data_IF_358409396455
#
_entry.id   IF_358409396455
#
_cell.length_a   1.000
_cell.length_b   1.000
_cell.length_c   1.000
_cell.angle_alpha   90.00
_cell.angle_beta   90.00
_cell.angle_gamma   90.00
#
_symmetry.space_group_name_H-M   'P 1'
#
loop_
_entity.id
_entity.type
_entity.pdbx_description
1 polymer ?
#
# COMPACT_ATOMS: atom_id res chain seq x y z
N UNK A 1 -20.15 5.94 -32.09
CA UNK A 1 -19.69 6.95 -30.72
C UNK A 1 -20.00 6.25 -29.80
N UNK A 2 -18.69 6.15 -28.84
CA UNK A 2 -18.91 5.35 -28.16
C UNK A 2 -18.60 6.20 -26.53
N UNK A 3 -20.01 6.48 -26.08
CA UNK A 3 -20.23 7.68 -24.72
C UNK A 3 -19.07 7.10 -24.02
N UNK A 4 -17.88 7.47 -23.64
CA UNK A 4 -17.27 7.84 -22.72
C UNK A 4 -17.99 8.23 -21.29
N UNK A 5 -18.66 7.00 -20.89
CA UNK A 5 -19.53 7.45 -19.10
C UNK A 5 -18.15 7.58 -18.72
N UNK A 6 -17.73 9.05 -18.44
CA UNK A 6 -17.34 9.39 -17.05
C UNK A 6 -17.91 8.54 -15.58
N UNK A 7 -16.70 7.93 -15.34
CA UNK A 7 -16.89 6.89 -14.43
C UNK A 7 -17.29 7.82 -13.17
N UNK A 8 -17.97 7.51 -12.39
CA UNK A 8 -18.47 8.04 -10.51
C UNK A 8 -17.41 7.88 -9.54
N UNK A 9 -17.29 8.91 -9.31
CA UNK A 9 -15.47 8.72 -8.04
C UNK A 9 -16.28 7.69 -7.10
N UNK A 10 -17.45 7.19 -6.78
CA UNK A 10 -17.69 6.14 -6.08
C UNK A 10 -17.32 4.95 -6.88
N UNK A 11 -17.72 4.40 -8.08
CA UNK A 11 -17.19 3.82 -9.27
C UNK A 11 -15.37 3.54 -9.04
N UNK A 12 -14.69 4.58 -9.35
CA UNK A 12 -13.14 4.86 -9.28
C UNK A 12 -12.85 3.76 -7.62
N UNK A 13 -13.65 4.25 -7.01
CA UNK A 13 -12.91 3.90 -5.43
C UNK A 13 -13.48 2.51 -5.31
N UNK A 14 -14.75 1.96 -5.89
CA UNK A 14 -14.50 0.62 -5.40
C UNK A 14 -14.06 -0.31 -6.25
N UNK A 15 -13.84 0.32 -8.22
CA UNK A 15 -12.78 -0.56 -8.66
C UNK A 15 -11.15 -0.33 -8.12
N UNK A 16 -10.35 0.77 -7.69
CA UNK A 16 -9.38 0.66 -6.89
C UNK A 16 -9.51 -0.34 -5.67
N UNK A 17 -11.07 -0.48 -5.01
CA UNK A 17 -10.72 -1.21 -3.74
C UNK A 17 -10.51 -2.75 -4.68
N UNK A 18 -11.16 -3.24 -5.44
CA UNK A 18 -11.28 -4.58 -6.43
C UNK A 18 -9.68 -4.69 -6.83
N UNK A 19 -9.22 -3.95 -7.21
CA UNK A 19 -7.74 -4.17 -7.46
C UNK A 19 -6.79 -4.37 -6.86
N UNK A 20 -6.62 -3.43 -5.39
CA UNK A 20 -6.58 -3.41 -4.16
C UNK A 20 -6.39 -5.50 -3.38
N UNK A 21 -7.44 -5.72 -3.37
CA UNK A 21 -7.99 -7.23 -2.68
C UNK A 21 -7.68 -7.91 -3.49
N UNK A 22 -7.53 -7.75 -5.01
CA UNK A 22 -7.22 -8.98 -5.63
C UNK A 22 -4.82 -8.74 -5.72
N UNK A 23 -4.92 -7.91 -5.85
CA UNK A 23 -3.50 -7.97 -5.58
C UNK A 23 -3.17 -8.11 -4.18
N UNK A 24 -3.55 -7.75 -3.14
CA UNK A 24 -3.56 -8.58 -1.73
C UNK A 24 -3.30 -9.65 -1.58
N UNK A 25 -4.66 -10.65 -1.92
CA UNK A 25 -4.55 -11.78 -1.80
C UNK A 25 -3.11 -12.35 -2.54
N UNK A 26 -3.29 -12.26 -3.92
CA UNK A 26 -1.83 -12.54 -4.73
C UNK A 26 -0.77 -12.71 -3.96
N UNK A 27 -0.42 -11.62 -3.33
CA UNK A 27 0.70 -11.29 -3.07
C UNK A 27 0.85 -12.67 -1.25
N UNK A 28 -0.55 -12.42 -0.80
CA UNK A 28 -0.67 -12.94 0.33
C UNK A 28 -0.28 -14.32 0.03
N UNK A 29 -0.93 -15.20 -0.58
CA UNK A 29 -0.71 -16.80 -1.43
C UNK A 29 0.77 -16.95 -2.02
N UNK A 30 1.11 -16.20 -2.69
CA UNK A 30 2.54 -15.95 -2.87
C UNK A 30 3.77 -16.56 -2.27
N UNK A 31 3.56 -15.35 -0.74
CA UNK A 31 4.27 -15.49 0.38
C UNK A 31 3.96 -16.76 1.11
N UNK A 32 2.62 -17.38 0.95
CA UNK A 32 2.43 -19.00 1.77
C UNK A 32 3.03 -19.65 1.29
N UNK A 33 3.35 -19.75 0.01
CA UNK A 33 4.08 -20.72 -0.83
C UNK A 33 5.66 -20.92 -0.99
N UNK A 34 5.86 -19.69 -0.99
CA UNK A 34 7.30 -19.30 -0.35
C UNK A 34 7.76 -19.82 1.37
N UNK A 35 7.31 -19.90 1.68
CA UNK A 35 6.85 -20.69 3.69
C UNK A 35 6.98 -21.50 3.35
N UNK A 36 6.70 -22.53 2.60
CA UNK A 36 6.63 -23.84 2.43
C UNK A 36 8.49 -24.51 2.35
N UNK A 37 9.00 -23.76 1.64
CA UNK A 37 10.63 -24.17 1.38
C UNK A 37 11.35 -23.31 1.79
N UNK A 38 10.88 -21.89 2.87
CA UNK A 38 12.02 -21.83 3.31
C UNK A 38 13.00 -22.40 4.57
N UNK A 39 14.42 -22.36 5.10
CA UNK A 39 14.53 -22.31 5.95
C UNK A 39 13.41 -22.18 7.23
N UNK A 40 13.61 -23.31 8.31
CA UNK A 40 12.81 -23.16 9.25
C UNK A 40 13.19 -23.39 10.73
N UNK A 41 14.92 -23.07 11.02
CA UNK A 41 15.94 -23.13 11.70
C UNK A 41 15.43 -22.11 13.19
N UNK A 42 14.87 -21.18 12.78
CA UNK A 42 14.09 -20.07 13.67
C UNK A 42 13.31 -20.71 14.50
N UNK A 43 12.54 -22.22 14.17
CA UNK A 43 12.00 -22.83 15.11
C UNK A 43 12.15 -22.93 16.54
N UNK A 44 13.74 -23.31 16.06
CA UNK A 44 14.41 -23.95 17.48
C UNK A 44 14.24 -22.74 18.46
N UNK A 45 14.75 -22.00 18.16
CA UNK A 45 14.31 -20.58 19.12
C UNK A 45 13.10 -20.50 19.96
N UNK A 46 11.98 -20.58 19.05
CA UNK A 46 11.04 -20.30 19.46
C UNK A 46 10.65 -21.37 20.42
N UNK A 47 11.15 -22.78 20.39
CA UNK A 47 11.46 -23.74 21.19
C UNK A 47 11.48 -23.72 22.27
N UNK A 48 12.84 -23.24 22.45
CA UNK A 48 13.66 -22.81 23.61
C UNK A 48 12.65 -21.74 24.20
N UNK A 49 11.89 -20.81 23.73
CA UNK A 49 11.33 -19.49 24.44
C UNK A 49 9.77 -20.76 25.05
N UNK A 50 9.11 -21.70 24.46
CA UNK A 50 7.99 -22.70 24.92
C UNK A 50 7.10 -22.31 23.85
N UNK A 51 7.27 -22.25 22.84
CA UNK A 51 6.64 -22.23 21.58
C UNK A 51 6.47 -22.68 20.85
N UNK A 52 5.72 -23.69 20.86
CA UNK A 52 5.50 -24.89 19.54
C UNK A 52 5.76 -24.64 18.55
N UNK A 53 6.23 -25.35 17.33
CA UNK A 53 6.22 -25.30 16.21
C UNK A 53 4.93 -24.62 15.35
N UNK A 54 4.09 -25.63 15.87
CA UNK A 54 2.65 -24.60 14.73
C UNK A 54 2.51 -23.95 16.06
N UNK A 55 2.69 -23.13 16.63
CA UNK A 55 2.08 -21.78 17.00
C UNK A 55 2.86 -20.96 16.40
N UNK A 56 4.43 -20.92 16.40
CA UNK A 56 5.57 -20.69 15.52
C UNK A 56 5.44 -20.34 14.06
N UNK A 57 4.44 -21.12 13.39
CA UNK A 57 4.50 -21.14 11.47
C UNK A 57 3.02 -20.43 11.78
N UNK A 58 2.14 -20.39 12.50
CA UNK A 58 0.63 -19.67 12.80
C UNK A 58 1.25 -18.13 12.81
N UNK A 59 2.11 -17.67 14.07
CA UNK A 59 2.51 -16.15 14.03
C UNK A 59 3.51 -15.76 12.77
N UNK A 60 4.27 -16.77 11.94
CA UNK A 60 4.76 -16.37 10.71
C UNK A 60 3.64 -15.78 9.65
N UNK A 61 2.44 -16.70 9.96
CA UNK A 61 1.19 -16.96 8.33
C UNK A 61 0.99 -15.38 9.02
N UNK A 62 0.46 -15.25 10.06
CA UNK A 62 -0.36 -13.83 10.65
C UNK A 62 0.52 -12.91 10.36
N UNK A 63 2.14 -12.62 10.89
CA UNK A 63 2.58 -11.30 10.74
C UNK A 63 2.78 -11.35 9.43
N UNK A 64 2.97 -12.03 8.56
CA UNK A 64 3.24 -12.20 7.01
C UNK A 64 2.01 -11.56 6.31
N UNK A 65 0.51 -11.84 6.79
CA UNK A 65 -1.09 -11.43 6.23
C UNK A 65 -1.05 -10.04 7.01
N UNK A 66 -0.85 -9.49 8.24
CA UNK A 66 -0.97 -8.55 9.01
C UNK A 66 0.22 -7.37 8.16
N UNK A 67 1.17 -7.92 7.78
CA UNK A 67 2.62 -6.80 6.73
C UNK A 67 1.81 -6.47 5.93
N UNK A 68 1.28 -7.29 5.13
CA UNK A 68 0.61 -6.42 3.66
C UNK A 68 -0.90 -6.38 3.76
N UNK A 69 -1.30 -6.49 4.53
CA UNK A 69 -2.84 -5.61 4.84
C UNK A 69 -2.92 -4.11 5.20
N UNK A 70 -1.36 -3.89 6.07
CA UNK A 70 -1.04 -2.31 6.16
C UNK A 70 -0.87 -2.24 4.96
N UNK A 71 -0.10 -2.52 4.50
CA UNK A 71 1.10 -2.09 2.73
C UNK A 71 -0.38 -1.59 2.11
N UNK A 72 -1.17 -2.55 2.11
CA UNK A 72 -2.22 -2.59 0.79
C UNK A 72 -3.27 -1.78 1.37
N UNK A 73 -3.25 -1.68 2.41
CA UNK A 73 -5.04 -0.55 3.12
C UNK A 73 -4.33 0.87 2.99
N UNK A 74 -2.97 1.03 3.21
CA UNK A 74 -1.92 2.59 2.96
C UNK A 74 -2.66 2.97 1.59
N UNK A 75 -1.74 2.22 0.80
CA UNK A 75 -1.82 2.24 -0.38
C UNK A 75 -3.19 2.65 -1.09
N UNK A 76 -4.36 1.95 -0.41
CA UNK A 76 -5.38 2.09 -1.17
C UNK A 76 -5.80 3.88 -0.46
N UNK A 77 -5.82 3.87 0.54
CA UNK A 77 -6.45 4.96 1.71
C UNK A 77 -5.50 6.19 0.57
N UNK A 78 -4.54 6.45 -0.07
CA UNK A 78 -3.86 7.32 -0.32
C UNK A 78 -3.92 7.55 -1.76
N UNK A 79 -4.49 6.56 -2.92
CA UNK A 79 -5.10 6.45 -3.75
C UNK A 79 -6.32 6.90 -3.78
N UNK A 80 -7.19 6.37 -2.51
CA UNK A 80 -8.51 6.79 -2.50
C UNK A 80 -8.47 8.91 -2.45
N UNK A 81 -7.46 8.79 -1.79
CA UNK A 81 -7.62 10.24 -1.22
C UNK A 81 -7.41 11.23 -2.44
N UNK A 82 -6.63 10.81 -3.14
CA UNK A 82 -6.01 11.63 -4.67
C UNK A 82 -6.96 11.31 -5.42
N UNK A 83 -7.78 10.19 -5.95
CA UNK A 83 -8.96 10.62 -6.28
C UNK A 83 -10.02 11.73 -5.88
N UNK A 84 -10.12 11.76 -4.49
CA UNK A 84 -11.38 12.18 -3.86
C UNK A 84 -10.69 14.22 -4.19
N UNK A 85 -9.07 14.64 -3.94
CA UNK A 85 -8.63 15.64 -4.46
C UNK A 85 -9.14 15.75 -5.98
N UNK A 86 -8.95 15.47 -6.55
CA UNK A 86 -8.72 15.68 -7.88
C UNK A 86 -10.57 15.84 -8.47
N UNK A 87 -11.08 15.03 -7.63
CA UNK A 87 -12.74 15.16 -7.99
C UNK A 87 -12.94 16.40 -7.61
N UNK A 88 -12.92 16.92 -6.53
CA UNK A 88 -12.92 18.76 -5.50
C UNK A 88 -12.41 19.76 -6.28
N UNK A 89 -10.97 19.14 -6.61
CA UNK A 89 -10.12 20.20 -7.31
C UNK A 89 -9.21 19.68 -8.65
N UNK A 90 -10.02 20.12 -9.41
CA UNK A 90 -9.36 19.15 -10.84
C UNK A 90 -8.32 19.52 -11.67
N UNK A 91 -7.74 20.64 -11.55
CA UNK A 91 -6.56 21.44 -11.79
C UNK A 91 -5.95 21.00 -10.81
N UNK A 92 -5.57 20.47 -9.47
CA UNK A 92 -4.36 19.78 -8.55
C UNK A 92 -3.42 19.05 -8.73
N UNK A 93 -2.12 18.77 -8.62
CA UNK A 93 -1.31 18.44 -9.61
C UNK A 93 -0.22 17.80 -7.99
N UNK A 94 -0.13 16.48 -8.14
CA UNK A 94 1.63 16.35 -7.60
C UNK A 94 2.68 17.04 -7.88
N UNK A 95 3.43 16.99 -6.47
CA UNK A 95 4.59 17.74 -7.07
C UNK A 95 5.52 17.55 -6.24
N UNK A 96 6.96 17.11 -6.77
CA UNK A 96 8.26 17.33 -5.82
C UNK A 96 8.93 18.61 -5.75
N UNK A 97 8.78 18.58 -4.73
CA UNK A 97 10.13 20.05 -4.43
C UNK A 97 11.20 19.52 -3.79
N UNK A 98 12.27 20.63 -3.90
CA UNK A 98 13.90 20.28 -3.73
C UNK A 98 13.80 20.43 -2.29
N UNK A 99 14.41 19.27 -1.34
CA UNK A 99 14.78 19.71 -0.23
C UNK A 99 16.05 20.86 -0.04
N UNK A 100 15.48 22.23 0.70
CA UNK A 100 16.55 23.06 0.61
C UNK A 100 17.27 23.16 2.24
N UNK A 101 16.47 22.14 2.98
CA UNK A 101 17.16 22.45 4.65
C UNK A 101 18.09 21.10 4.49
N UNK A 102 18.52 20.30 4.14
CA UNK A 102 18.73 19.37 4.10
C UNK A 102 19.52 18.17 3.33
N UNK A 103 20.25 17.15 3.57
CA UNK A 103 20.88 16.47 2.62
C UNK A 103 19.96 14.87 2.42
N UNK A 104 18.58 14.86 2.64
CA UNK A 104 17.60 13.83 3.03
C UNK A 104 16.49 14.22 3.96
N UNK A 105 15.01 13.64 3.03
CA UNK A 105 15.15 12.99 1.86
C UNK A 105 15.60 13.80 0.60
N UNK A 106 16.37 13.70 -0.98
CA UNK A 106 16.65 14.74 -1.83
C UNK A 106 15.27 15.66 -2.23
N UNK A 107 13.90 15.12 -1.72
CA UNK A 107 13.04 16.01 -2.31
C UNK A 107 11.53 15.44 -1.55
N UNK A 108 10.60 16.40 -1.66
CA UNK A 108 9.56 16.06 -0.93
C UNK A 108 8.62 16.10 -1.88
N UNK A 109 7.57 15.10 -1.74
CA UNK A 109 6.80 14.91 -2.66
C UNK A 109 4.95 15.86 -2.00
N UNK A 110 4.39 16.46 -2.93
CA UNK A 110 3.07 17.20 -1.95
C UNK A 110 2.09 16.72 -2.98
N UNK A 111 0.97 15.66 -2.21
CA UNK A 111 -0.01 14.90 -3.08
C UNK A 111 -1.23 16.10 -3.88
N UNK A 112 -1.13 16.70 -3.04
CA UNK A 112 -2.13 17.59 -3.86
C UNK A 112 -1.67 19.39 -3.65
N UNK A 113 -1.29 19.91 -4.77
CA UNK A 113 -1.03 21.33 -5.16
C UNK A 113 -2.32 21.54 -5.80
N UNK A 114 -2.96 22.81 -5.15
CA UNK A 114 -3.88 23.73 -5.52
C UNK A 114 -3.51 25.01 -6.22
N UNK A 115 -3.70 25.53 -7.49
CA UNK A 115 -3.20 26.88 -7.66
C UNK A 115 -1.79 27.01 -7.95
N UNK A 116 -1.41 28.17 -8.69
CA UNK A 116 -0.21 28.16 -9.70
C UNK A 116 0.53 29.15 -8.70
N UNK A 117 1.52 28.57 -7.50
CA UNK A 117 2.10 28.99 -6.49
C UNK A 117 3.14 27.88 -7.01
N UNK A 118 4.21 27.80 -8.09
CA UNK A 118 5.30 27.41 -8.77
C UNK A 118 6.76 28.25 -8.09
N UNK A 119 6.54 28.84 -7.29
CA UNK A 119 7.02 29.83 -6.59
C UNK A 119 7.59 29.96 -4.63
N UNK A 120 8.27 28.91 -4.32
CA UNK A 120 8.61 28.68 -2.97
C UNK A 120 10.19 27.78 -3.13
#
# INVERSE_FOLDING_TARGET
>A
MASITNSSLEEKIHNLAQKSSEALLKQINFRLEEMKVDDTSHFLIYRVLGITEQEGRLIDIYQNKGRFLYKYAGSFLEKATQLSFLEKYPDSKSVKITNTLGSRPKTFEIDCLEGNRDTL
#
